data_IF_233706910385
#
_entry.id   IF_233706910385
#
_cell.length_a   1.000
_cell.length_b   1.000
_cell.length_c   1.000
_cell.angle_alpha   90.00
_cell.angle_beta   90.00
_cell.angle_gamma   90.00
#
_symmetry.space_group_name_H-M   'P 1'
#
loop_
_entity.id
_entity.type
_entity.pdbx_description
1 polymer ?
#
# COMPACT_ATOMS: atom_id res chain seq x y z
N UNK A 1 14.63 1.23 9.58
CA UNK A 1 14.50 2.03 9.07
C UNK A 1 16.01 3.36 9.90
N UNK A 2 16.35 4.26 9.28
CA UNK A 2 16.77 5.64 9.87
C UNK A 2 16.72 6.34 10.32
N UNK A 3 15.16 6.64 10.06
CA UNK A 3 14.26 8.31 10.70
C UNK A 3 13.27 8.02 10.58
N UNK A 4 12.68 6.84 11.41
CA UNK A 4 11.02 7.01 11.83
C UNK A 4 10.67 8.07 11.93
N UNK A 5 9.21 8.31 11.62
CA UNK A 5 8.62 9.61 11.87
C UNK A 5 6.86 9.34 11.21
N UNK A 6 5.92 10.08 11.76
CA UNK A 6 4.99 10.61 11.81
C UNK A 6 4.52 11.48 10.77
N UNK A 7 3.90 11.07 9.78
CA UNK A 7 3.36 12.05 8.73
C UNK A 7 1.78 12.17 8.94
N UNK A 8 1.35 13.49 8.78
CA UNK A 8 0.01 14.00 8.22
C UNK A 8 -0.45 13.30 7.16
N UNK A 9 -1.69 13.77 6.77
CA UNK A 9 -1.95 13.74 5.76
C UNK A 9 -1.75 14.60 4.51
N UNK A 10 -1.23 16.50 5.39
CA UNK A 10 -1.17 17.33 4.73
C UNK A 10 0.59 16.93 4.15
N UNK A 11 1.71 16.52 5.39
CA UNK A 11 2.58 15.63 5.11
C UNK A 11 2.95 15.06 3.77
N UNK A 12 2.19 14.20 3.51
CA UNK A 12 1.79 13.59 2.36
C UNK A 12 1.49 14.09 1.18
N UNK A 13 0.64 15.26 1.32
CA UNK A 13 0.27 15.96 0.25
C UNK A 13 1.47 16.58 -0.52
N UNK A 14 2.29 16.97 0.34
CA UNK A 14 3.54 17.95 0.00
C UNK A 14 4.66 16.99 -0.40
N UNK A 15 4.88 15.58 -1.04
CA UNK A 15 5.15 15.13 -1.70
C UNK A 15 4.70 15.34 -2.87
N UNK A 16 5.91 14.85 -3.90
CA UNK A 16 5.53 14.80 -5.50
C UNK A 16 4.15 13.72 -5.68
N UNK A 17 2.98 14.13 -6.20
CA UNK A 17 2.12 13.29 -6.33
C UNK A 17 2.07 12.44 -7.63
N UNK A 18 2.10 11.16 -7.62
CA UNK A 18 1.27 10.73 -8.61
C UNK A 18 0.04 10.39 -8.97
N UNK A 19 -0.21 9.90 -9.99
CA UNK A 19 -1.58 10.20 -10.76
C UNK A 19 -1.44 8.91 -12.00
N UNK A 20 -2.74 8.04 -11.63
CA UNK A 20 -2.43 7.16 -12.58
C UNK A 20 -3.68 6.09 -12.74
N UNK A 21 -3.90 5.64 -14.22
CA UNK A 21 -5.26 5.23 -14.08
C UNK A 21 -5.15 3.61 -14.34
N UNK A 22 -5.49 2.83 -13.30
CA UNK A 22 -5.06 1.34 -12.81
C UNK A 22 -5.95 0.57 -12.91
N UNK A 23 -6.24 -1.05 -13.47
CA UNK A 23 -7.24 -1.76 -13.01
C UNK A 23 -6.63 -2.21 -11.87
N UNK A 24 -8.07 -2.71 -10.66
CA UNK A 24 -7.68 -3.18 -9.49
C UNK A 24 -8.55 -4.61 -10.18
N UNK A 25 -7.81 -6.08 -9.58
CA UNK A 25 -8.06 -7.51 -9.93
C UNK A 25 -8.32 -7.96 -8.88
N UNK A 26 -9.79 -8.21 -8.40
CA UNK A 26 -9.88 -9.06 -7.04
C UNK A 26 -10.38 -10.80 -7.42
N UNK A 27 -9.80 -11.07 -6.40
CA UNK A 27 -9.98 -12.69 -6.46
C UNK A 27 -11.05 -13.17 -6.20
N UNK A 28 -12.09 -12.58 -5.96
CA UNK A 28 -13.63 -12.92 -6.19
C UNK A 28 -14.13 -12.67 -7.85
N UNK A 29 -13.59 -12.81 -8.71
CA UNK A 29 -13.71 -13.02 -10.56
C UNK A 29 -14.00 -11.43 -11.08
N UNK A 30 -13.95 -10.12 -10.08
CA UNK A 30 -14.24 -8.88 -11.00
C UNK A 30 -13.02 -8.56 -10.83
N UNK A 31 -13.05 -6.82 -11.86
CA UNK A 31 -12.63 -6.15 -12.05
C UNK A 31 -12.91 -4.69 -11.86
N UNK A 32 -12.19 -3.62 -11.65
CA UNK A 32 -13.02 -2.13 -11.68
C UNK A 32 -11.48 -1.38 -12.34
N UNK A 33 -11.91 -0.04 -13.18
CA UNK A 33 -10.59 0.59 -13.39
C UNK A 33 -10.69 1.91 -12.67
N UNK A 34 -10.03 2.64 -12.22
CA UNK A 34 -10.17 4.16 -11.55
C UNK A 34 -8.97 5.43 -11.45
N UNK A 35 -9.06 6.46 -11.53
CA UNK A 35 -7.67 6.93 -11.60
C UNK A 35 -7.51 7.26 -10.10
N UNK A 36 -6.57 7.21 -9.54
CA UNK A 36 -6.17 7.18 -8.39
C UNK A 36 -4.62 8.32 -7.98
N UNK A 37 -4.75 9.20 -7.35
CA UNK A 37 -3.42 10.08 -7.00
C UNK A 37 -3.15 9.87 -5.18
N UNK A 38 -1.70 10.00 -5.92
CA UNK A 38 -1.30 9.67 -3.75
C UNK A 38 0.48 10.35 -4.14
N UNK A 39 0.78 9.85 -3.09
CA UNK A 39 2.81 10.07 -3.47
C UNK A 39 3.24 8.57 -3.81
N UNK A 40 4.03 8.32 -4.36
CA UNK A 40 4.88 7.32 -4.34
C UNK A 40 5.72 6.76 -2.58
N UNK A 41 5.47 5.45 -3.15
CA UNK A 41 5.92 4.38 -1.96
C UNK A 41 7.51 5.07 -1.45
N UNK A 42 8.05 4.77 -2.62
CA UNK A 42 9.23 4.87 -2.43
C UNK A 42 9.90 6.12 -1.81
N UNK A 43 9.12 7.31 -2.04
CA UNK A 43 8.98 8.60 -2.01
C UNK A 43 9.30 8.37 -0.34
N UNK A 44 8.13 7.88 -0.06
CA UNK A 44 7.73 8.48 1.95
C UNK A 44 9.39 7.64 2.37
N UNK A 45 9.43 5.72 1.92
CA UNK A 45 10.55 4.94 1.91
C UNK A 45 11.75 5.62 2.05
N UNK A 46 12.07 6.73 1.05
CA UNK A 46 13.46 6.99 1.30
C UNK A 46 13.57 8.33 1.94
N UNK A 47 12.40 9.24 2.40
CA UNK A 47 12.36 10.12 2.84
C UNK A 47 12.67 9.54 4.90
N UNK A 48 12.12 8.47 4.71
CA UNK A 48 12.25 7.59 6.24
C UNK A 48 13.56 7.05 6.41
N UNK A 49 14.27 7.33 5.50
CA UNK A 49 15.77 6.57 5.53
C UNK A 49 15.99 5.05 5.65
N UNK A 50 14.97 4.11 4.37
CA UNK A 50 15.34 3.20 4.35
C UNK A 50 17.01 2.38 4.27
N UNK A 51 16.95 1.20 4.99
CA UNK A 51 18.14 0.37 5.04
C UNK A 51 18.06 -0.39 3.72
N UNK A 52 19.44 -0.55 3.40
CA UNK A 52 19.68 -2.12 2.50
C UNK A 52 19.43 -2.94 2.89
N UNK A 53 19.34 -3.55 3.66
CA UNK A 53 19.18 -4.59 4.19
C UNK A 53 17.10 -4.99 4.52
N UNK A 54 16.95 -4.08 4.41
CA UNK A 54 15.08 -4.02 4.28
C UNK A 54 14.47 -5.06 3.00
N UNK A 55 14.02 -5.93 3.17
CA UNK A 55 13.42 -6.69 2.55
C UNK A 55 11.63 -7.18 2.62
N UNK A 56 10.95 -6.54 3.61
CA UNK A 56 9.48 -6.31 3.76
C UNK A 56 8.98 -5.15 3.88
N UNK A 57 7.85 -4.90 3.46
CA UNK A 57 7.20 -3.65 4.43
C UNK A 57 5.57 -3.98 4.59
N UNK A 58 5.68 -3.81 5.87
CA UNK A 58 4.10 -4.37 6.72
C UNK A 58 3.30 -3.05 6.92
N UNK A 59 2.11 -3.55 6.15
CA UNK A 59 1.27 -2.28 6.44
C UNK A 59 -0.17 -2.22 7.82
N UNK A 60 -0.36 -1.58 8.23
CA UNK A 60 -1.64 -1.88 9.13
C UNK A 60 -2.59 -0.65 9.26
N UNK A 61 -4.00 -1.12 9.37
CA UNK A 61 -5.12 -0.31 9.11
C UNK A 61 -6.09 -0.35 10.28
N UNK A 62 -6.29 1.13 10.54
CA UNK A 62 -7.39 1.44 11.65
C UNK A 62 -8.19 -0.22 11.57
N UNK A 63 -9.05 -0.76 11.04
CA UNK A 63 -9.75 -1.59 10.63
C UNK A 63 -9.36 -3.01 11.46
N UNK A 64 -8.49 -2.59 12.28
CA UNK A 64 -7.22 -4.60 12.58
C UNK A 64 -6.55 -5.18 11.64
N UNK A 65 -6.86 -4.53 10.49
CA UNK A 65 -6.51 -5.57 8.93
C UNK A 65 -4.79 -5.11 8.57
N UNK A 66 -4.47 -5.89 8.51
CA UNK A 66 -2.87 -5.97 8.33
C UNK A 66 -2.39 -6.50 6.95
N UNK A 67 -1.34 -6.70 5.94
CA UNK A 67 -0.87 -6.65 4.95
C UNK A 67 0.56 -6.40 4.92
N UNK A 68 1.53 -7.58 3.97
CA UNK A 68 2.68 -7.53 3.55
C UNK A 68 3.32 -7.71 1.76
N UNK A 69 4.07 -6.65 1.65
CA UNK A 69 4.51 -7.05 0.46
C UNK A 69 5.88 -6.87 0.52
N UNK A 70 6.65 -7.64 -0.72
CA UNK A 70 8.24 -7.33 -0.64
C UNK A 70 8.93 -6.02 -1.23
N UNK A 71 9.69 -6.00 -0.71
CA UNK A 71 10.55 -4.41 -1.25
C UNK A 71 10.73 -3.95 -2.50
N UNK A 72 10.95 -4.96 -3.28
CA UNK A 72 10.26 -4.84 -5.07
C UNK A 72 9.03 -4.17 -5.19
N UNK A 73 7.83 -4.89 -5.09
CA UNK A 73 7.10 -4.08 -4.84
C UNK A 73 6.72 -2.93 -4.49
N UNK A 74 7.24 -2.98 -3.29
CA UNK A 74 7.17 -1.88 -2.66
C UNK A 74 7.69 -0.55 -3.18
N UNK A 75 9.19 -0.79 -3.82
CA UNK A 75 9.90 0.16 -4.69
C UNK A 75 9.21 0.74 -6.23
N UNK A 76 7.93 -0.17 -6.19
CA UNK A 76 7.56 -0.44 -7.89
C UNK A 76 7.06 1.84 -7.64
N UNK A 77 7.52 2.09 -8.92
CA UNK A 77 7.08 3.29 -9.23
C UNK A 77 5.19 3.57 -9.67
N UNK A 78 4.87 2.14 -9.69
CA UNK A 78 3.06 2.58 -9.78
C UNK A 78 2.37 2.29 -8.26
N UNK A 79 3.37 1.82 -7.16
CA UNK A 79 2.66 1.39 -5.77
C UNK A 79 2.41 3.19 -5.12
N UNK A 80 2.17 3.50 -4.65
CA UNK A 80 1.27 4.86 -4.24
C UNK A 80 0.95 4.42 -2.79
N UNK A 81 0.43 5.68 -1.83
CA UNK A 81 -0.58 5.73 -1.08
C UNK A 81 -1.34 6.81 -1.21
N UNK A 82 -2.31 6.45 -1.68
CA UNK A 82 -3.28 6.82 -2.38
C UNK A 82 -4.23 7.84 -1.25
N UNK A 83 -4.58 9.31 -1.76
CA UNK A 83 -5.40 10.12 -0.80
C UNK A 83 -6.90 10.59 -1.82
N UNK A 84 -6.39 10.21 -2.99
CA UNK A 84 -7.16 11.33 -4.15
C UNK A 84 -8.24 9.90 -5.38
N UNK A 85 -9.12 9.57 -5.80
CA UNK A 85 -9.56 8.80 -6.56
C UNK A 85 -10.61 9.50 -7.74
N UNK A 86 -10.50 9.82 -9.09
CA UNK A 86 -11.55 10.16 -10.18
C UNK A 86 -11.21 11.30 -9.92
N UNK A 87 -10.37 12.29 -9.74
CA UNK A 87 -10.01 13.97 -9.47
C UNK A 87 -10.37 14.14 -8.40
N UNK A 88 -11.50 13.49 -7.47
CA UNK A 88 -11.27 13.99 -5.93
C UNK A 88 -10.98 13.62 -4.91
N UNK A 89 -11.10 13.72 -4.15
CA UNK A 89 -10.95 13.04 -2.53
C UNK A 89 -11.13 11.46 -2.67
N UNK A 90 -10.37 11.28 -2.08
CA UNK A 90 -10.42 9.39 -1.76
C UNK A 90 -11.64 9.27 -0.80
N UNK A 91 -13.00 8.20 -1.41
CA UNK A 91 -14.29 8.28 -0.70
C UNK A 91 -13.80 7.34 0.52
N UNK A 92 -14.38 7.63 1.65
CA UNK A 92 -14.89 6.63 3.04
C UNK A 92 -14.71 5.20 2.30
N UNK A 93 -15.68 5.05 1.50
CA UNK A 93 -15.74 3.14 1.30
C UNK A 93 -14.39 2.55 0.63
N UNK A 94 -13.61 3.21 -0.28
CA UNK A 94 -12.26 3.23 -0.75
C UNK A 94 -11.40 3.64 -0.18
N UNK A 95 -11.54 3.73 1.31
CA UNK A 95 -10.33 3.81 2.29
C UNK A 95 -9.52 5.21 2.81
N UNK A 96 -10.55 6.09 2.78
CA UNK A 96 -10.16 7.32 3.31
C UNK A 96 -9.69 7.20 4.42
N UNK A 97 -9.28 8.07 5.20
CA UNK A 97 -8.05 9.16 4.02
C UNK A 97 -6.54 8.62 3.36
N UNK A 98 -6.44 7.87 3.78
CA UNK A 98 -5.16 7.37 2.79
C UNK A 98 -4.92 5.60 2.79
N UNK A 99 -4.90 5.29 1.96
CA UNK A 99 -4.98 3.66 1.55
C UNK A 99 -3.32 3.34 0.70
N UNK A 100 -3.54 2.05 0.71
CA UNK A 100 -2.46 1.56 -0.10
C UNK A 100 -2.49 1.26 -1.43
N UNK A 101 -1.67 1.44 -2.42
CA UNK A 101 -2.42 0.95 -3.74
C UNK A 101 -0.81 0.02 -4.54
N UNK A 102 -1.35 -1.16 -4.37
CA UNK A 102 -0.29 -2.55 -5.06
C UNK A 102 -0.58 -3.02 -6.49
N UNK A 103 -0.45 -2.54 -7.65
CA UNK A 103 -0.88 -2.39 -8.89
C UNK A 103 -0.81 -3.40 -9.46
N UNK A 104 0.61 -4.20 -9.35
CA UNK A 104 1.16 -5.73 -9.44
C UNK A 104 0.74 -6.84 -8.77
N UNK A 105 -0.35 -6.71 -7.89
CA UNK A 105 -1.05 -7.34 -7.03
C UNK A 105 -2.57 -7.66 -6.76
N UNK A 106 -2.85 -8.84 -6.64
CA UNK A 106 -4.43 -8.76 -6.44
C UNK A 106 -4.97 -7.96 -5.23
N UNK A 107 -6.34 -7.60 -5.77
CA UNK A 107 -6.89 -6.50 -4.98
C UNK A 107 -6.84 -6.70 -3.30
N UNK A 108 -6.56 -7.42 -2.33
CA UNK A 108 -6.41 -7.67 -1.30
C UNK A 108 -5.15 -7.01 -0.49
N UNK A 109 -4.13 -7.06 -1.52
CA UNK A 109 -2.91 -6.27 -1.06
C UNK A 109 -3.13 -4.80 -0.78
N UNK A 110 -4.17 -4.45 -1.31
CA UNK A 110 -4.49 -2.31 -1.77
C UNK A 110 -5.32 -2.56 -0.55
N UNK A 111 -4.47 -2.28 0.95
CA UNK A 111 -4.91 -1.81 2.25
C UNK A 111 -5.30 -0.78 1.92
N UNK A 112 -6.68 -0.85 2.87
CA UNK A 112 -7.67 0.37 3.28
C UNK A 112 -7.41 1.11 4.03
N UNK A 113 -7.57 2.24 5.09
CA UNK A 113 -7.82 3.24 6.07
C UNK A 113 -6.08 2.80 6.99
N UNK A 114 -5.07 2.89 5.92
CA UNK A 114 -3.32 3.04 6.40
C UNK A 114 -3.33 3.76 7.72
N UNK A 115 -2.85 3.54 8.44
CA UNK A 115 -2.69 4.57 9.67
C UNK A 115 -0.62 3.72 10.39
N UNK A 116 -0.16 2.81 9.56
CA UNK A 116 1.03 2.10 10.33
C UNK A 116 1.77 1.37 9.00
N UNK A 117 3.13 2.32 8.37
CA UNK A 117 4.11 1.12 7.96
C UNK A 117 5.27 1.09 8.61
N UNK A 118 5.86 -0.85 8.42
CA UNK A 118 7.04 -1.11 9.17
C UNK A 118 7.73 -1.92 8.28
N UNK A 119 8.85 -1.85 8.26
CA UNK A 119 10.24 -1.64 6.94
C UNK A 119 11.06 -2.65 8.10
N UNK A 120 11.02 -4.38 7.78
CA UNK A 120 11.76 -5.49 8.12
C UNK A 120 12.70 -5.51 7.46
N UNK A 121 13.24 -6.48 7.84
CA UNK A 121 14.49 -7.50 6.64
C UNK A 121 13.79 -9.26 6.85
N UNK A 122 12.81 -9.18 7.61
CA UNK A 122 12.16 -10.52 7.97
C UNK A 122 10.76 -10.78 7.68
N UNK A 123 10.55 -12.08 6.77
CA UNK A 123 9.17 -11.90 6.80
C UNK A 123 8.42 -12.18 7.52
N UNK A 124 7.01 -11.40 7.92
CA UNK A 124 6.05 -11.59 8.98
C UNK A 124 5.16 -11.85 7.70
N UNK A 125 4.14 -13.15 8.50
CA UNK A 125 2.89 -13.65 7.35
C UNK A 125 1.83 -12.59 8.84
N UNK A 126 1.66 -11.52 8.33
CA UNK A 126 1.21 -10.38 8.59
C UNK A 126 -0.88 -10.69 8.90
N UNK A 127 -1.02 -11.15 7.84
CA UNK A 127 -2.49 -11.46 7.57
C UNK A 127 -3.73 -12.17 7.94
N UNK A 128 -4.86 -12.15 8.00
CA UNK A 128 -5.79 -12.92 8.14
C UNK A 128 -6.55 -12.71 6.77
N UNK A 129 -6.45 -12.48 5.90
CA UNK A 129 -6.61 -11.86 4.40
C UNK A 129 -5.19 -13.07 3.89
N UNK A 130 -4.14 -13.08 4.29
CA UNK A 130 -2.92 -13.84 2.97
C UNK A 130 -2.97 -15.13 4.29
N UNK A 131 -3.36 -15.62 4.88
CA UNK A 131 -3.53 -17.10 6.04
C UNK A 131 -3.80 -17.86 4.70
N UNK A 132 -3.08 -18.73 4.44
CA UNK A 132 -2.53 -20.07 3.45
C UNK A 132 -4.15 -21.01 3.90
N UNK A 133 -4.08 -20.83 5.41
CA UNK A 133 -5.18 -22.00 5.89
C UNK A 133 -6.59 -21.11 5.20
N UNK A 134 -6.83 -19.92 4.73
CA UNK A 134 -7.93 -19.28 4.22
C UNK A 134 -7.71 -19.50 2.98
N UNK A 135 -6.58 -19.95 2.15
CA UNK A 135 -6.63 -20.12 0.72
C UNK A 135 -5.56 -19.54 0.06
N UNK A 136 -5.14 -18.28 0.73
CA UNK A 136 -4.22 -17.29 0.36
C UNK A 136 -3.01 -17.12 -0.09
N UNK A 137 -2.21 -16.97 -1.21
CA UNK A 137 -0.82 -17.38 -1.63
C UNK A 137 0.12 -16.07 -0.50
N UNK A 138 1.24 -15.44 -0.10
CA UNK A 138 1.32 -14.41 0.20
C UNK A 138 2.10 -13.35 -0.80
N UNK A 139 2.20 -14.16 -1.89
CA UNK A 139 2.52 -13.66 -3.32
C UNK A 139 1.41 -13.70 -4.43
N UNK A 140 0.73 -13.25 -4.27
CA UNK A 140 -0.51 -12.93 -5.52
C UNK A 140 -0.21 -12.11 -6.83
N UNK A 141 1.26 -11.92 -7.26
CA UNK A 141 1.75 -11.38 -8.52
C UNK A 141 0.88 -11.64 -9.49
N UNK A 142 0.24 -10.77 -10.39
CA UNK A 142 -1.14 -10.46 -11.65
C UNK A 142 0.31 -10.23 -12.69
#
# INVERSE_FOLDING_TARGET
MARPGSYSLSDLQHFPARTQITKHSCEEGWSAIAEWTGVPLRTVLEAAGIRPSARFVSFYAFDDDAESIDMLDALHPQTILAYGMNGGDLPIAHGAPLRLRVERQLGYKSLKFLHRIVVTDRFEDLGKLSEPRNGWAWYVGI
#
